data_IF_601032611974
#
_entry.id   IF_601032611974
#
_cell.length_a   1.000
_cell.length_b   1.000
_cell.length_c   1.000
_cell.angle_alpha   90.00
_cell.angle_beta   90.00
_cell.angle_gamma   90.00
#
_symmetry.space_group_name_H-M   'P 1'
#
loop_
_entity.id
_entity.type
_entity.pdbx_description
1 polymer ?
#
# COMPACT_ATOMS: atom_id res chain seq x y z
N UNK A 1 6.07 -24.74 -4.91
CA UNK A 1 5.37 -24.27 -5.64
C UNK A 1 4.37 -22.89 -5.80
N UNK A 2 4.72 -21.55 -5.58
CA UNK A 2 3.41 -20.56 -5.14
C UNK A 2 2.95 -20.17 -6.55
N UNK A 3 1.36 -20.19 -6.26
CA UNK A 3 0.44 -20.00 -7.03
C UNK A 3 -0.15 -18.71 -6.84
N UNK A 4 -1.13 -18.54 -7.49
CA UNK A 4 -1.78 -17.06 -8.39
C UNK A 4 -2.08 -16.36 -6.32
N UNK A 5 -2.99 -17.50 -6.13
CA UNK A 5 -4.11 -17.13 -5.24
C UNK A 5 -3.16 -16.85 -3.83
N UNK A 6 -2.24 -18.17 -3.55
CA UNK A 6 -1.17 -17.66 -2.30
C UNK A 6 -0.49 -16.23 -2.40
N UNK A 7 0.12 -15.75 -3.85
CA UNK A 7 0.45 -14.48 -4.16
C UNK A 7 -0.79 -13.30 -3.51
N UNK A 8 -2.04 -13.26 -4.28
CA UNK A 8 -2.55 -12.71 -3.68
C UNK A 8 -3.08 -12.58 -2.02
N UNK A 9 -3.33 -13.90 -1.24
CA UNK A 9 -3.31 -13.98 -0.13
C UNK A 9 -2.14 -13.07 0.88
N UNK A 10 -0.86 -13.63 -0.03
CA UNK A 10 0.68 -12.49 1.16
C UNK A 10 -0.02 -11.19 0.72
N UNK A 11 -0.26 -10.26 -0.66
CA UNK A 11 -0.76 -9.17 -0.51
C UNK A 11 -1.60 -8.40 0.01
N UNK A 12 -2.45 -9.80 0.57
CA UNK A 12 -3.84 -8.71 1.59
C UNK A 12 -2.85 -9.37 2.93
N UNK A 13 -1.98 -9.45 3.36
CA UNK A 13 -1.06 -10.16 4.73
C UNK A 13 -0.66 -8.72 5.20
N UNK A 14 0.18 -8.17 4.59
CA UNK A 14 1.16 -6.91 5.33
C UNK A 14 0.61 -6.85 6.85
N UNK A 15 -0.83 -5.71 7.02
CA UNK A 15 -1.04 -5.39 8.03
C UNK A 15 -1.36 -6.26 9.64
N UNK A 16 -0.57 -7.65 8.85
CA UNK A 16 -0.90 -8.54 10.44
C UNK A 16 0.27 -9.24 10.58
N UNK A 17 1.19 -9.13 9.42
CA UNK A 17 2.77 -9.82 9.67
C UNK A 17 3.97 -9.25 10.47
N UNK A 18 3.92 -7.69 10.32
CA UNK A 18 4.92 -7.26 11.35
C UNK A 18 4.62 -6.05 12.15
N UNK A 19 5.00 -5.94 13.02
CA UNK A 19 5.04 -4.44 14.13
C UNK A 19 5.81 -3.44 13.80
N UNK A 20 7.04 -3.98 13.82
CA UNK A 20 7.89 -2.70 13.13
C UNK A 20 8.82 -3.12 12.32
N UNK A 21 9.71 -2.43 11.20
CA UNK A 21 10.15 -2.74 10.12
C UNK A 21 11.56 -1.58 9.64
N UNK A 22 12.81 -1.93 9.74
CA UNK A 22 13.67 -0.89 9.13
C UNK A 22 13.87 -1.53 7.83
N UNK A 23 13.32 -0.31 7.14
CA UNK A 23 13.76 -0.86 5.69
C UNK A 23 14.71 0.86 4.61
N UNK A 24 15.33 0.37 3.52
CA UNK A 24 15.56 1.39 2.86
C UNK A 24 14.83 1.36 1.40
N UNK A 25 14.29 2.27 1.00
CA UNK A 25 13.53 2.56 -0.68
C UNK A 25 14.37 3.29 -1.61
N UNK A 26 14.56 2.70 -2.45
CA UNK A 26 15.47 3.51 -3.50
C UNK A 26 14.39 2.92 -4.84
N UNK A 27 14.05 4.51 -5.44
CA UNK A 27 13.49 4.62 -6.87
C UNK A 27 14.54 4.30 -7.96
N UNK A 28 13.42 3.55 -8.87
CA UNK A 28 14.72 3.10 -10.25
C UNK A 28 13.66 4.09 -11.65
N UNK A 29 15.16 4.59 -12.07
CA UNK A 29 14.29 4.94 -13.98
C UNK A 29 14.30 6.75 -13.23
N UNK A 30 13.67 7.14 -14.59
CA UNK A 30 13.66 8.77 -14.65
C UNK A 30 11.85 8.89 -14.08
N UNK A 31 11.33 7.93 -13.54
CA UNK A 31 9.89 7.98 -13.14
C UNK A 31 10.13 8.97 -11.64
N UNK A 32 9.92 10.49 -11.81
CA UNK A 32 10.39 11.01 -10.41
C UNK A 32 11.96 11.28 -10.47
N UNK A 33 12.52 11.83 -10.86
CA UNK A 33 14.41 13.12 -10.76
C UNK A 33 15.38 11.27 -9.82
N UNK A 34 15.26 10.66 -10.38
CA UNK A 34 16.83 9.89 -10.50
C UNK A 34 17.78 9.71 -9.13
N UNK A 35 17.51 9.86 -8.04
CA UNK A 35 17.99 9.49 -6.85
C UNK A 35 17.68 9.74 -5.96
N UNK A 36 16.46 9.07 -5.24
CA UNK A 36 16.24 9.33 -4.16
C UNK A 36 15.59 8.34 -2.98
N UNK A 37 16.90 7.35 -2.31
CA UNK A 37 17.36 6.68 -1.63
C UNK A 37 16.67 7.24 -0.31
N UNK A 38 16.04 6.56 0.65
CA UNK A 38 15.22 7.15 2.10
C UNK A 38 15.43 5.56 2.80
N UNK A 39 15.95 5.72 4.00
CA UNK A 39 15.64 5.06 5.34
C UNK A 39 14.89 5.26 6.00
N UNK A 40 14.05 3.97 6.32
CA UNK A 40 12.86 4.36 7.19
C UNK A 40 12.64 3.12 8.32
N UNK A 41 12.35 3.80 9.31
CA UNK A 41 12.12 3.04 10.64
C UNK A 41 10.08 3.12 11.04
N UNK A 42 9.78 2.16 10.82
CA UNK A 42 8.02 2.14 11.16
C UNK A 42 7.37 1.04 11.80
N UNK A 43 7.04 1.78 12.78
CA UNK A 43 5.90 0.81 14.22
C UNK A 43 4.47 1.22 14.36
N UNK A 44 3.79 0.17 14.00
CA UNK A 44 2.62 -0.03 13.51
C UNK A 44 1.97 -0.43 15.22
N UNK A 45 1.10 0.57 16.22
CA UNK A 45 0.03 1.69 14.87
C UNK A 45 0.66 3.11 14.82
N UNK A 46 1.05 3.83 13.43
CA UNK A 46 1.38 5.24 13.45
C UNK A 46 2.48 5.88 13.48
N UNK A 47 3.41 5.44 14.13
CA UNK A 47 4.81 5.46 13.81
C UNK A 47 5.34 5.37 12.65
N UNK A 48 5.93 6.50 11.91
CA UNK A 48 7.01 6.46 11.71
C UNK A 48 8.24 7.52 11.46
N UNK A 49 9.42 7.03 11.20
CA UNK A 49 10.67 8.07 10.80
C UNK A 49 11.19 7.75 9.60
N UNK A 50 11.32 8.77 8.93
CA UNK A 50 12.57 8.79 7.22
C UNK A 50 13.23 9.63 7.15
N UNK A 51 14.17 9.03 6.91
CA UNK A 51 15.24 10.06 6.44
C UNK A 51 15.62 9.89 5.05
N UNK A 52 15.63 11.26 4.40
CA UNK A 52 16.03 11.20 3.21
C UNK A 52 17.80 11.26 2.73
N UNK A 53 17.82 11.58 1.52
CA UNK A 53 19.57 11.54 0.63
C UNK A 53 20.20 12.63 1.56
N UNK A 54 19.56 13.53 2.05
CA UNK A 54 20.03 14.83 2.24
C UNK A 54 19.74 14.96 4.02
N UNK A 55 19.61 13.74 4.65
CA UNK A 55 19.38 13.86 6.13
C UNK A 55 18.32 14.62 6.43
N UNK A 56 17.49 15.03 5.84
CA UNK A 56 16.44 15.66 6.74
C UNK A 56 15.53 14.31 7.03
N UNK A 57 14.73 14.86 8.47
CA UNK A 57 13.90 13.54 8.87
C UNK A 57 12.42 14.13 8.88
N UNK A 58 11.91 13.08 8.88
CA UNK A 58 10.52 13.34 8.77
C UNK A 58 9.68 12.00 9.62
N UNK A 59 9.04 13.14 10.68
CA UNK A 59 8.28 11.88 11.83
C UNK A 59 6.88 12.14 11.69
N UNK A 60 6.02 11.07 11.98
CA UNK A 60 4.96 10.76 12.06
C UNK A 60 4.58 10.19 13.27
N UNK A 61 3.29 10.44 14.08
CA UNK A 61 2.96 10.24 15.05
C UNK A 61 1.28 10.06 14.93
N UNK A 62 1.07 9.10 14.19
CA UNK A 62 -0.93 9.18 14.46
C UNK A 62 -1.14 8.03 15.42
N UNK A 63 -0.63 7.60 16.26
CA UNK A 63 -0.93 7.27 17.43
C UNK A 63 -2.51 7.66 17.94
N UNK A 64 -3.00 6.70 18.35
CA UNK A 64 -4.96 7.13 18.88
C UNK A 64 -4.86 8.20 19.36
N UNK A 65 -4.21 8.92 20.28
CA UNK A 65 -4.61 10.16 21.28
C UNK A 65 -5.56 11.49 20.31
N UNK A 66 -5.49 11.60 19.51
CA UNK A 66 -6.36 12.37 18.42
C UNK A 66 -6.53 11.90 16.89
N UNK A 67 -7.30 11.36 16.74
CA UNK A 67 -8.09 10.56 15.46
C UNK A 67 -9.15 11.35 15.24
N UNK A 68 -9.84 12.61 15.09
CA UNK A 68 -10.53 12.64 13.67
C UNK A 68 -11.68 12.95 14.05
N UNK A 69 -12.48 13.84 14.21
CA UNK A 69 -14.25 14.05 14.03
C UNK A 69 -14.72 13.68 12.71
N UNK A 70 -15.80 12.62 13.04
CA UNK A 70 -16.98 12.66 11.60
C UNK A 70 -17.48 13.36 11.44
N UNK A 71 -18.13 14.16 10.59
CA UNK A 71 -18.76 15.02 10.17
C UNK A 71 -20.06 14.22 8.91
N UNK A 72 -21.23 13.83 9.97
CA UNK A 72 -22.52 13.17 9.19
C UNK A 72 -23.13 14.60 8.60
N UNK A 73 -23.35 14.54 7.09
CA UNK A 73 -23.95 15.60 6.73
C UNK A 73 -25.45 14.51 6.18
N UNK A 74 -26.43 15.43 6.83
CA UNK A 74 -27.65 14.49 6.21
C UNK A 74 -28.22 15.49 4.88
N UNK A 75 -28.83 14.46 4.25
CA UNK A 75 -28.90 15.09 2.66
C UNK A 75 -30.12 16.07 2.46
N UNK A 76 -30.86 16.06 3.85
CA UNK A 76 -32.20 17.04 3.49
C UNK A 76 -32.91 18.19 3.70
N UNK A 77 -31.67 18.68 4.24
CA UNK A 77 -31.88 20.36 4.50
C UNK A 77 -32.33 21.14 5.22
N UNK A 78 -32.51 20.05 6.45
CA UNK A 78 -33.19 20.32 7.77
C UNK A 78 -32.13 20.36 8.66
N UNK A 79 -31.61 21.91 9.77
CA UNK A 79 -30.83 22.41 10.15
C UNK A 79 -30.82 20.85 11.54
N UNK A 80 -30.21 20.49 11.78
CA UNK A 80 -29.58 19.41 12.60
C UNK A 80 -29.83 20.14 14.03
N UNK A 81 -30.78 20.02 15.06
CA UNK A 81 -30.82 19.88 16.52
C UNK A 81 -29.65 20.10 16.98
N UNK A 82 -29.04 20.31 18.24
CA UNK A 82 -27.59 19.82 18.56
C UNK A 82 -27.66 18.76 19.28
N UNK A 83 -27.15 17.70 18.61
CA UNK A 83 -27.34 16.21 18.43
C UNK A 83 -26.79 16.06 19.74
N UNK A 84 -27.45 15.22 20.90
CA UNK A 84 -26.08 14.75 21.64
C UNK A 84 -25.17 14.01 21.19
N UNK A 85 -24.11 14.36 22.19
CA UNK A 85 -22.35 14.34 21.81
C UNK A 85 -22.29 12.72 21.31
N UNK A 86 -22.10 12.80 19.58
CA UNK A 86 -21.90 11.29 18.85
C UNK A 86 -20.71 11.80 19.35
N UNK A 87 -20.71 10.35 19.92
CA UNK A 87 -19.47 9.50 19.94
C UNK A 87 -18.33 9.14 18.85
N UNK A 88 -17.36 10.20 18.88
CA UNK A 88 -17.14 9.79 17.28
C UNK A 88 -16.72 8.21 17.13
N UNK A 89 -16.84 7.90 15.98
CA UNK A 89 -16.89 6.01 15.62
C UNK A 89 -15.29 5.97 15.96
N UNK A 90 -15.24 4.97 16.96
CA UNK A 90 -13.84 4.18 17.01
C UNK A 90 -13.59 3.60 16.10
N UNK A 91 -12.42 4.31 15.07
CA UNK A 91 -11.13 3.92 14.60
C UNK A 91 -10.16 3.02 14.75
N UNK A 92 -10.27 1.41 14.38
CA UNK A 92 -9.18 0.91 14.82
C UNK A 92 -8.70 0.43 13.56
N UNK A 93 -7.27 0.28 13.47
CA UNK A 93 -6.42 -0.22 12.83
C UNK A 93 -5.88 -1.86 13.13
N UNK A 94 -5.14 -1.98 12.43
CA UNK A 94 -4.91 -3.70 12.64
C UNK A 94 -3.81 -3.68 13.63
N UNK A 95 -3.89 -4.73 14.13
CA UNK A 95 -3.00 -4.72 15.19
C UNK A 95 -3.79 -4.32 16.72
N UNK A 96 -4.44 -3.19 16.27
CA UNK A 96 -5.17 -3.25 17.99
C UNK A 96 -6.31 -4.29 18.56
N UNK A 97 -6.21 -4.06 19.95
CA UNK A 97 -7.06 -5.24 20.43
C UNK A 97 -8.33 -5.01 20.28
N UNK A 98 -8.66 -4.07 19.93
CA UNK A 98 -10.18 -3.84 19.53
C UNK A 98 -10.43 -4.00 17.84
N UNK A 99 -9.32 -4.30 16.99
CA UNK A 99 -9.78 -4.52 15.65
C UNK A 99 -10.25 -5.91 15.52
N UNK A 100 -11.30 -5.83 14.43
CA UNK A 100 -11.78 -7.17 14.31
C UNK A 100 -10.70 -7.96 13.42
N UNK A 101 -10.81 -9.39 13.57
CA UNK A 101 -9.57 -10.19 13.11
C UNK A 101 -9.73 -10.77 11.41
N UNK A 102 -8.93 -10.77 11.04
CA UNK A 102 -9.02 -11.17 9.31
C UNK A 102 -9.41 -12.54 9.35
N UNK A 103 -10.06 -13.24 8.20
CA UNK A 103 -10.10 -14.99 7.87
C UNK A 103 -9.08 -14.97 7.76
N UNK A 104 -8.81 -15.75 8.26
CA UNK A 104 -6.94 -16.59 7.91
C UNK A 104 -7.44 -18.05 7.23
N UNK A 105 -6.30 -18.41 6.22
CA UNK A 105 -6.11 -19.68 5.36
C UNK A 105 -5.52 -20.50 6.47
N UNK A 106 -5.33 -21.57 5.63
CA UNK A 106 -4.46 -22.84 6.53
C UNK A 106 -3.49 -22.48 6.63
N UNK A 107 -2.95 -22.07 5.59
CA UNK A 107 -1.10 -21.56 5.84
C UNK A 107 -1.30 -20.50 6.54
N UNK A 108 -2.25 -19.36 7.45
CA UNK A 108 -1.94 -18.52 7.92
C UNK A 108 -1.91 -17.23 7.31
N UNK A 109 -2.16 -17.00 5.89
CA UNK A 109 -2.43 -15.88 5.45
C UNK A 109 -3.90 -15.41 5.49
N UNK A 110 -4.21 -14.39 5.03
CA UNK A 110 -5.49 -13.96 4.81
C UNK A 110 -6.14 -14.16 4.03
N UNK A 111 -7.35 -14.30 4.23
CA UNK A 111 -7.86 -15.15 2.91
C UNK A 111 -8.95 -13.63 2.69
N UNK A 112 -9.75 -12.76 3.40
CA UNK A 112 -10.18 -11.94 3.56
C UNK A 112 -10.25 -10.74 4.60
N UNK A 113 -9.85 -9.72 4.35
CA UNK A 113 -10.05 -8.69 5.33
C UNK A 113 -10.84 -8.60 6.09
N UNK A 114 -11.40 -7.61 7.57
CA UNK A 114 -12.13 -6.85 7.41
C UNK A 114 -12.85 -5.83 6.82
N UNK A 115 -14.45 -6.34 6.14
CA UNK A 115 -14.91 -4.86 5.69
C UNK A 115 -15.77 -4.32 6.68
N UNK A 116 -15.01 -2.63 6.80
CA UNK A 116 -15.84 -2.16 7.75
C UNK A 116 -15.33 -0.60 8.04
N UNK A 117 -16.58 0.80 7.86
CA UNK A 117 -15.86 1.81 7.78
C UNK A 117 -15.15 2.39 9.03
N UNK A 118 -15.11 1.53 10.14
CA UNK A 118 -14.89 1.30 11.53
C UNK A 118 -12.94 0.93 11.16
N UNK A 119 -12.27 0.74 10.23
CA UNK A 119 -11.37 -0.25 10.24
C UNK A 119 -10.44 0.83 9.50
N UNK A 120 -8.83 1.41 9.81
CA UNK A 120 -8.30 2.33 8.65
C UNK A 120 -7.37 1.11 8.73
N UNK A 121 -6.71 0.80 7.25
CA UNK A 121 -5.35 0.17 6.89
C UNK A 121 -4.42 0.64 7.09
N UNK A 122 -4.49 2.12 6.44
CA UNK A 122 -2.92 3.04 6.10
C UNK A 122 -1.85 3.47 7.55
N UNK A 123 -0.66 2.82 6.38
CA UNK A 123 0.41 3.02 7.52
C UNK A 123 0.50 4.90 7.25
N UNK A 124 1.43 5.04 8.09
CA UNK A 124 1.92 6.71 8.07
C UNK A 124 2.59 6.62 6.58
N UNK A 125 2.02 7.79 6.11
CA UNK A 125 1.91 8.31 4.74
C UNK A 125 3.94 9.12 4.64
N UNK A 126 4.30 8.87 3.94
CA UNK A 126 5.64 9.48 3.48
C UNK A 126 5.43 10.10 1.85
N UNK A 127 5.59 11.23 1.74
CA UNK A 127 5.74 11.88 0.32
C UNK A 127 3.95 11.30 -0.15
N UNK A 128 3.07 10.61 -0.43
CA UNK A 128 2.10 9.98 -1.31
C UNK A 128 1.59 9.07 -1.07
N UNK A 129 0.78 8.15 -1.73
CA UNK A 129 -0.07 6.61 -1.49
C UNK A 129 1.03 6.03 -2.24
N UNK A 130 1.74 6.04 -3.02
CA UNK A 130 2.63 5.02 -3.32
C UNK A 130 3.65 4.45 -2.47
N UNK A 131 3.92 5.34 -1.61
CA UNK A 131 4.51 4.67 -0.10
C UNK A 131 3.43 3.47 0.79
N UNK A 132 2.16 3.79 1.05
CA UNK A 132 1.27 3.36 1.70
C UNK A 132 0.74 1.99 0.59
N UNK A 133 0.67 1.71 0.00
CA UNK A 133 0.70 0.90 -1.61
C UNK A 133 2.01 -0.37 -1.45
N UNK A 134 3.20 0.52 -1.28
CA UNK A 134 4.13 -0.47 -0.94
C UNK A 134 4.28 -1.26 0.24
N UNK A 135 3.83 -0.79 1.48
CA UNK A 135 4.10 -1.08 3.02
C UNK A 135 2.94 -2.11 3.11
N UNK A 136 1.84 -2.19 2.64
CA UNK A 136 0.52 -2.70 2.46
C UNK A 136 -0.05 -2.57 0.86
N UNK A 137 0.28 -4.10 0.05
CA UNK A 137 -0.11 -4.26 -1.55
C UNK A 137 -1.23 -4.67 -1.95
N UNK A 138 -2.36 -4.52 -1.16
CA UNK A 138 -3.67 -5.07 -0.94
C UNK A 138 -4.38 -4.98 -2.68
N UNK A 139 -3.75 -3.83 -3.49
CA UNK A 139 -3.91 -3.84 -4.97
C UNK A 139 -3.87 -4.73 -5.57
N UNK A 140 -2.67 -5.67 -5.19
CA UNK A 140 -2.62 -7.15 -6.00
C UNK A 140 -3.50 -8.00 -5.74
N UNK A 141 -3.54 -7.83 -4.89
CA UNK A 141 -4.89 -9.07 -3.88
C UNK A 141 -6.23 -9.23 -5.46
N UNK A 142 -6.61 -8.16 -5.98
CA UNK A 142 -7.98 -8.33 -6.85
C UNK A 142 -7.59 -6.78 -7.93
N UNK A 143 -8.96 -7.45 -8.92
CA UNK A 143 -8.56 -6.01 -9.85
C UNK A 143 -7.08 -6.41 -10.81
N UNK A 144 -6.11 -7.08 -10.36
CA UNK A 144 -5.25 -7.18 -11.43
C UNK A 144 -5.11 -8.82 -12.39
N UNK A 145 -4.31 -8.66 -13.33
CA UNK A 145 -4.19 -10.32 -14.13
C UNK A 145 -2.91 -10.68 -13.68
N UNK A 146 -3.03 -11.16 -13.28
CA UNK A 146 -1.54 -12.23 -12.78
C UNK A 146 -0.85 -13.19 -13.58
N UNK A 147 0.30 -12.83 -14.62
CA UNK A 147 0.59 -13.12 -16.01
C UNK A 147 1.65 -14.26 -14.97
N UNK A 148 1.96 -14.52 -14.91
CA UNK A 148 2.98 -15.58 -14.08
C UNK A 148 3.18 -14.88 -12.43
N UNK A 149 3.55 -15.97 -11.75
CA UNK A 149 4.85 -15.76 -10.74
C UNK A 149 5.47 -17.00 -10.39
N UNK A 150 6.42 -16.84 -9.53
CA UNK A 150 7.56 -17.56 -8.95
C UNK A 150 8.25 -17.09 -7.66
N UNK A 151 8.78 -18.25 -7.21
CA UNK A 151 9.32 -18.12 -5.49
C UNK A 151 10.64 -17.69 -5.99
N UNK A 152 11.39 -16.34 -5.31
CA UNK A 152 12.55 -15.86 -5.84
C UNK A 152 13.18 -15.58 -4.33
N UNK A 153 14.44 -15.62 -3.79
CA UNK A 153 15.81 -15.28 -3.22
C UNK A 153 16.02 -13.80 -4.08
N UNK A 154 15.41 -12.42 -2.71
CA UNK A 154 16.03 -11.28 -2.27
C UNK A 154 16.57 -10.48 -1.26
N UNK A 155 17.97 -10.64 -1.62
CA UNK A 155 18.81 -9.98 -0.88
C UNK A 155 18.88 -10.93 0.63
N UNK A 156 18.46 -11.94 0.47
CA UNK A 156 18.81 -13.44 1.56
C UNK A 156 17.56 -13.19 1.85
N UNK A 157 16.25 -13.15 1.85
CA UNK A 157 14.97 -12.93 1.96
C UNK A 157 14.14 -14.05 1.11
N UNK A 158 12.88 -14.83 1.06
CA UNK A 158 12.31 -15.22 0.39
C UNK A 158 11.05 -14.19 0.09
N UNK A 159 10.93 -14.31 -0.97
CA UNK A 159 10.24 -13.17 -1.98
C UNK A 159 9.15 -14.37 -2.96
N UNK A 160 7.76 -13.68 -3.26
CA UNK A 160 7.08 -14.04 -4.30
C UNK A 160 6.70 -13.22 -5.80
N UNK A 161 7.72 -13.18 -6.52
CA UNK A 161 8.06 -12.25 -7.74
C UNK A 161 6.60 -12.90 -8.52
N UNK A 162 6.15 -11.55 -9.55
CA UNK A 162 4.99 -11.62 -10.44
C UNK A 162 5.15 -10.85 -11.35
N UNK A 163 4.73 -11.08 -12.28
CA UNK A 163 4.35 -10.17 -13.56
C UNK A 163 2.98 -9.68 -13.63
N UNK A 164 2.54 -8.57 -13.90
CA UNK A 164 1.34 -8.31 -13.21
C UNK A 164 0.57 -7.11 -14.18
N UNK A 165 -0.63 -7.05 -14.48
CA UNK A 165 -1.25 -6.20 -15.11
C UNK A 165 -3.01 -5.64 -14.59
N UNK A 166 -2.53 -4.46 -14.65
CA UNK A 166 -4.18 -3.69 -13.88
C UNK A 166 -5.22 -4.21 -14.95
N UNK A 167 -6.43 -4.74 -14.10
CA UNK A 167 -7.76 -5.12 -15.36
C UNK A 167 -8.70 -3.76 -15.14
N UNK A 168 -9.48 -4.23 -15.49
CA UNK A 168 -10.77 -2.99 -15.58
C UNK A 168 -11.25 -3.08 -13.98
N UNK A 169 -11.40 -3.78 -13.28
CA UNK A 169 -11.57 -4.30 -11.71
C UNK A 169 -10.32 -3.62 -11.19
N UNK A 170 -9.36 -3.16 -11.06
CA UNK A 170 -8.45 -2.39 -10.21
C UNK A 170 -8.71 -1.66 -9.82
N UNK A 171 -8.61 -1.63 -8.09
CA UNK A 171 -8.94 -0.64 -7.20
C UNK A 171 -7.46 -0.15 -6.72
N UNK A 172 -7.03 1.06 -7.24
CA UNK A 172 -5.45 1.25 -6.48
C UNK A 172 -6.15 1.85 -5.34
N UNK A 173 -5.36 2.36 -4.08
CA UNK A 173 -5.76 2.98 -3.08
C UNK A 173 -6.27 4.95 -3.37
N UNK A 174 -5.17 5.04 -4.25
CA UNK A 174 -5.11 6.47 -4.66
C UNK A 174 -4.89 6.28 -6.25
N UNK A 175 -5.73 6.91 -6.76
CA UNK A 175 -5.91 6.72 -8.63
C UNK A 175 -4.13 7.80 -8.87
N UNK A 176 -3.69 9.16 -8.15
CA UNK A 176 -2.41 9.60 -9.12
C UNK A 176 -1.48 8.57 -8.44
N UNK A 177 -1.30 7.75 -7.21
CA UNK A 177 -0.08 7.57 -6.97
C UNK A 177 -0.31 5.72 -6.48
N UNK A 178 -1.23 5.30 -7.71
CA UNK A 178 -1.76 3.62 -7.56
C UNK A 178 -0.48 3.14 -7.37
N UNK A 179 -0.13 2.11 -6.49
CA UNK A 179 0.96 1.05 -6.94
C UNK A 179 1.65 0.39 -8.33
N UNK A 180 0.42 0.17 -9.43
CA UNK A 180 0.70 0.02 -10.72
C UNK A 180 -0.42 0.99 -11.70
N UNK A 181 0.76 2.00 -11.31
CA UNK A 181 -0.03 3.71 -12.18
C UNK A 181 0.03 3.33 -13.70
N UNK A 182 -0.67 2.29 -14.38
CA UNK A 182 -1.09 2.21 -15.76
C UNK A 182 -2.43 2.98 -16.18
N UNK A 183 -2.38 2.95 -18.14
CA UNK A 183 -3.72 3.43 -18.77
C UNK A 183 -5.03 2.95 -17.54
N UNK A 184 -5.21 2.05 -16.65
CA UNK A 184 -6.23 2.07 -15.94
C UNK A 184 -6.32 3.49 -14.86
N UNK A 185 -5.12 3.28 -14.38
CA UNK A 185 -5.25 3.59 -13.20
C UNK A 185 -5.22 5.61 -13.26
N UNK A 186 -4.58 5.98 -14.71
CA UNK A 186 -4.50 7.05 -15.31
C UNK A 186 -6.38 7.43 -15.79
N UNK A 187 -7.19 6.20 -16.54
CA UNK A 187 -8.13 6.52 -16.81
C UNK A 187 -9.41 6.44 -15.61
N UNK A 188 -9.22 6.44 -14.74
CA UNK A 188 -10.11 6.57 -13.14
C UNK A 188 -9.79 7.84 -12.77
N UNK A 189 -8.25 8.39 -12.42
CA UNK A 189 -7.88 9.48 -12.17
C UNK A 189 -8.70 10.53 -12.96
N UNK A 190 -8.63 10.47 -13.93
CA UNK A 190 -9.70 11.16 -15.21
C UNK A 190 -11.24 11.52 -15.01
N UNK A 191 -11.35 10.39 -14.97
CA UNK A 191 -12.94 10.54 -14.47
C UNK A 191 -12.87 10.90 -13.27
N UNK A 192 -12.43 10.86 -12.16
CA UNK A 192 -12.41 11.93 -10.95
C UNK A 192 -12.08 13.42 -10.98
N UNK A 193 -11.73 13.69 -12.51
CA UNK A 193 -11.65 14.73 -12.74
C UNK A 193 -10.26 15.79 -12.29
N UNK A 194 -9.58 14.48 -11.68
CA UNK A 194 -8.00 14.71 -11.47
C UNK A 194 -7.35 15.39 -12.70
N UNK A 195 -5.71 15.60 -12.15
CA UNK A 195 -4.78 16.14 -13.65
C UNK A 195 -4.62 15.38 -14.67
N UNK A 196 -4.81 16.13 -15.47
CA UNK A 196 -4.67 14.72 -16.86
C UNK A 196 -3.39 14.41 -16.60
N UNK A 197 -2.50 13.61 -16.83
CA UNK A 197 -1.34 13.12 -16.79
C UNK A 197 -0.68 13.57 -18.40
N UNK A 198 0.43 13.56 -18.43
CA UNK A 198 1.74 14.04 -19.16
C UNK A 198 0.91 12.78 -20.49
N UNK A 199 1.18 13.48 -21.82
CA UNK A 199 1.20 12.18 -23.04
C UNK A 199 1.85 11.52 -23.28
N UNK A 200 2.30 10.16 -22.65
CA UNK A 200 3.10 9.56 -22.47
C UNK A 200 2.13 7.86 -22.95
N UNK A 201 3.06 7.27 -23.16
CA UNK A 201 2.87 5.61 -23.12
C UNK A 201 3.22 4.55 -22.10
N UNK A 202 1.74 4.33 -21.25
CA UNK A 202 2.18 3.62 -20.08
C UNK A 202 2.80 2.75 -20.70
N UNK A 203 2.96 1.84 -19.35
CA UNK A 203 3.18 0.26 -18.94
C UNK A 203 2.39 -0.66 -20.14
N UNK A 204 2.18 -2.01 -20.41
CA UNK A 204 2.01 -3.44 -20.11
C UNK A 204 1.50 -3.93 -19.41
N UNK A 205 2.67 -3.85 -18.60
CA UNK A 205 2.46 -5.15 -17.26
C UNK A 205 3.55 -4.45 -16.39
N UNK A 206 3.82 -5.10 -15.32
CA UNK A 206 4.81 -4.36 -14.06
C UNK A 206 5.20 -6.13 -13.77
N UNK A 207 6.37 -6.03 -13.43
CA UNK A 207 6.72 -6.85 -12.21
C UNK A 207 7.00 -6.77 -11.04
N UNK A 208 6.23 -7.57 -10.04
CA UNK A 208 6.37 -6.95 -8.70
C UNK A 208 7.16 -8.22 -8.15
N UNK A 209 7.70 -7.55 -6.64
CA UNK A 209 7.81 -9.01 -5.65
C UNK A 209 7.44 -8.60 -4.34
N UNK A 210 6.98 -9.44 -3.50
CA UNK A 210 6.85 -9.26 -2.54
C UNK A 210 7.67 -10.43 -1.34
N UNK A 211 8.33 -9.37 -0.04
CA UNK A 211 8.84 -10.20 0.91
C UNK A 211 8.17 -10.92 1.69
N UNK A 212 8.23 -12.44 2.07
CA UNK A 212 7.29 -13.60 2.34
C UNK A 212 7.36 -13.43 3.47
N UNK A 213 8.14 -12.88 4.67
CA UNK A 213 7.87 -12.38 6.08
C UNK A 213 6.96 -11.12 6.34
N UNK A 214 7.02 -10.17 5.80
CA UNK A 214 6.61 -9.14 6.01
C UNK A 214 5.21 -9.02 5.03
N UNK A 215 5.09 -9.56 3.41
CA UNK A 215 4.11 -8.73 2.95
C UNK A 215 4.46 -8.09 2.35
N UNK A 216 5.58 -6.76 2.62
CA UNK A 216 5.53 -5.68 1.91
C UNK A 216 6.44 -6.01 0.14
N UNK A 217 5.61 -4.85 -0.56
CA UNK A 217 5.93 -4.73 -2.24
C UNK A 217 7.72 -4.46 -1.99
N UNK A 218 8.72 -4.92 -2.25
CA UNK A 218 9.88 -5.02 -2.40
C UNK A 218 10.55 -4.54 -3.51
N UNK A 219 9.93 -4.75 -5.01
CA UNK A 219 10.43 -4.62 -5.92
C UNK A 219 9.05 -3.93 -6.78
N UNK A 220 9.10 -3.03 -7.57
CA UNK A 220 8.42 -2.46 -8.76
C UNK A 220 9.08 -2.48 -10.14
N UNK A 221 8.98 -2.73 -11.18
CA UNK A 221 9.31 -2.16 -12.43
C UNK A 221 7.94 -2.14 -13.47
N UNK A 222 8.19 -0.41 -14.63
CA UNK A 222 7.31 -0.86 -15.96
C UNK A 222 7.84 -1.37 -16.22
N UNK A 223 7.40 -2.54 -17.15
CA UNK A 223 7.78 -3.21 -18.48
C UNK A 223 6.56 -2.75 -19.79
N UNK A 224 7.76 -2.24 -20.62
CA UNK A 224 6.91 -1.20 -21.43
C UNK A 224 6.64 0.28 -21.44
N UNK A 225 5.97 1.18 -22.36
CA UNK A 225 5.72 2.36 -22.10
C UNK A 225 6.90 3.24 -22.39
N UNK A 226 7.39 4.41 -21.69
CA UNK A 226 8.12 5.64 -22.05
C UNK A 226 8.61 5.38 -20.63
N UNK A 227 8.81 4.51 -19.60
CA UNK A 227 9.23 4.80 -18.11
C UNK A 227 9.77 2.93 -18.20
N UNK A 228 10.14 2.22 -19.25
CA UNK A 228 10.57 0.86 -19.45
C UNK A 228 11.46 0.78 -17.96
N UNK A 229 11.35 -0.03 -16.70
CA UNK A 229 12.13 -0.77 -16.39
C UNK A 229 12.28 0.26 -14.89
N UNK A 230 11.51 1.47 -14.89
CA UNK A 230 11.42 2.44 -14.23
C UNK A 230 10.33 1.83 -12.53
N UNK A 231 10.22 2.52 -10.99
CA UNK A 231 10.01 2.12 -10.15
C UNK A 231 10.89 1.99 -8.71
N UNK A 232 10.63 1.17 -8.39
CA UNK A 232 11.30 1.01 -6.84
C UNK A 232 11.99 -0.03 -6.40
N UNK A 233 13.23 -0.30 -5.32
CA UNK A 233 13.33 -1.31 -4.58
C UNK A 233 13.26 -1.02 -3.24
N UNK A 234 13.30 -1.76 -2.47
CA UNK A 234 13.41 -2.15 -0.92
C UNK A 234 14.07 -2.91 -0.67
N UNK A 235 14.88 -2.90 0.19
CA UNK A 235 16.10 -3.41 1.23
C UNK A 235 15.64 -3.60 2.20
N UNK A 236 14.87 -4.51 3.19
CA UNK A 236 14.71 -4.81 4.49
C UNK A 236 15.83 -4.96 5.44
N UNK A 237 15.83 -4.46 6.44
CA UNK A 237 17.52 -4.21 7.46
C UNK A 237 17.10 -5.01 8.78
N UNK A 238 15.73 -5.13 9.08
CA UNK A 238 15.11 -5.23 10.20
C UNK A 238 13.41 -5.10 10.31
N UNK A 239 13.17 -6.44 10.87
CA UNK A 239 11.72 -6.73 10.97
C UNK A 239 11.36 -7.01 12.48
N UNK A 240 10.47 -6.68 13.23
CA UNK A 240 9.82 -7.49 14.74
C UNK A 240 8.24 -7.84 13.92
N UNK A 241 8.08 -9.38 13.68
CA UNK A 241 7.00 -10.34 13.47
C UNK A 241 5.90 -9.76 14.15
N UNK A 242 4.51 -10.04 13.69
CA UNK A 242 3.16 -9.71 15.17
C UNK A 242 3.05 -11.19 16.00
#
# INVERSE_FOLDING_TARGET
MVDEETFRALARSSPWRWRSVELTRRLVGDAITADHEVRAWIERPGRMRVVDHEGNEHLVDETPADRGIVFAVSSDGEPVSPVSPVEPPQVTVPLDPAAPAPVRRPDGLVAQRPSGVAVAYDDPMYENYLWVAMLDPVELSGGVDVLSVEQLVREGRDTYGATVRPAAAYDPRCTCCALLFGEVAAGLLRAEGGPEPEERAFADAFTVALDVETGICVELRELGGDDDGAGFDVSIAAVTPV
#
